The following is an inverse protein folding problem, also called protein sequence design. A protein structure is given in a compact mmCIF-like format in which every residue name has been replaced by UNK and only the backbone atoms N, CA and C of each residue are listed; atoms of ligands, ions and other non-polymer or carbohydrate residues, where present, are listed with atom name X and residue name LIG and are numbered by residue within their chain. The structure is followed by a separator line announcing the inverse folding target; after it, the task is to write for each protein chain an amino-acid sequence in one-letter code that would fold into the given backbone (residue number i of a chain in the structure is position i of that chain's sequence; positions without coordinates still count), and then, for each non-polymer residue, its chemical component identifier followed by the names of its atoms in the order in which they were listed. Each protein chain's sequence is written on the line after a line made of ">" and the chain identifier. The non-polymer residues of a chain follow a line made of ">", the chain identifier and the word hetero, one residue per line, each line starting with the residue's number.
data_IF_153687312201
#
_entry.id   IF_153687312201
#
_cell.length_a   1.000
_cell.length_b   1.000
_cell.length_c   1.000
_cell.angle_alpha   90.00
_cell.angle_beta   90.00
_cell.angle_gamma   90.00
#
_symmetry.space_group_name_H-M   'P 1'
#
loop_
_entity.id
_entity.type
_entity.pdbx_description
1 polymer ?
#
# COMPACT_ATOMS: atom_id res chain seq x y z
N UNK A 1 2.73 1.33 28.54
CA UNK A 1 1.34 1.84 29.23
C UNK A 1 0.76 1.40 27.88
N UNK A 2 -0.79 0.62 28.29
CA UNK A 2 -1.66 0.65 27.31
C UNK A 2 -2.38 1.99 25.97
N UNK A 3 -2.08 1.74 25.28
CA UNK A 3 -2.53 2.73 24.38
C UNK A 3 -3.89 2.75 24.49
N UNK A 4 -4.62 4.47 24.88
CA UNK A 4 -6.06 4.57 24.95
C UNK A 4 -6.68 4.58 24.01
N UNK A 5 -7.67 3.40 23.34
CA UNK A 5 -8.34 3.16 22.39
C UNK A 5 -9.02 4.24 21.54
N UNK A 6 -9.93 4.87 22.76
CA UNK A 6 -10.67 6.18 22.85
C UNK A 6 -9.73 7.02 22.15
N UNK A 7 -8.68 7.36 22.81
CA UNK A 7 -7.75 8.62 22.53
C UNK A 7 -7.76 8.26 21.15
N UNK A 8 -6.73 7.27 20.58
CA UNK A 8 -6.24 6.92 18.99
C UNK A 8 -7.48 7.01 18.24
N UNK A 9 -8.41 6.25 18.03
CA UNK A 9 -9.52 6.37 17.15
C UNK A 9 -10.09 8.15 17.33
N UNK A 10 -10.14 8.55 17.97
CA UNK A 10 -10.33 10.22 17.55
C UNK A 10 -9.33 11.69 17.42
N UNK A 11 -8.40 10.59 17.13
CA UNK A 11 -7.18 11.15 16.63
C UNK A 11 -7.33 10.57 15.13
N UNK A 12 -7.72 9.63 14.91
CA UNK A 12 -7.71 8.91 13.36
C UNK A 12 -8.74 9.55 12.54
N UNK A 13 -9.81 9.84 13.60
CA UNK A 13 -11.10 10.62 12.69
C UNK A 13 -10.82 11.92 12.65
N UNK A 14 -10.27 12.53 13.59
CA UNK A 14 -9.48 14.33 13.23
C UNK A 14 -9.24 14.21 12.08
N UNK A 15 -8.10 13.21 12.20
CA UNK A 15 -6.41 13.29 10.99
C UNK A 15 -7.40 13.63 9.37
N UNK A 16 -8.15 12.05 9.56
CA UNK A 16 -9.16 12.07 8.07
C UNK A 16 -9.79 13.01 7.23
N UNK A 17 -10.55 13.72 8.39
CA UNK A 17 -11.57 14.92 8.29
C UNK A 17 -10.56 16.14 7.87
N UNK A 18 -9.72 16.35 8.32
CA UNK A 18 -8.25 17.12 7.55
C UNK A 18 -7.75 17.20 6.60
N UNK A 19 -7.41 15.66 6.08
CA UNK A 19 -6.74 15.16 5.04
C UNK A 19 -7.76 15.41 3.67
N UNK A 20 -8.74 15.43 3.90
CA UNK A 20 -9.67 15.17 3.03
C UNK A 20 -11.09 16.32 3.13
N UNK A 21 -10.25 17.62 2.28
CA UNK A 21 -11.01 18.97 2.65
C UNK A 21 -12.78 18.79 2.20
N UNK A 22 -12.66 18.88 1.12
CA UNK A 22 -13.54 18.23 0.02
C UNK A 22 -14.66 17.61 0.47
N UNK A 23 -14.39 16.04 0.70
CA UNK A 23 -15.25 15.20 1.17
C UNK A 23 -15.79 16.04 2.69
N UNK A 24 -14.55 16.65 3.08
CA UNK A 24 -15.71 17.10 4.48
C UNK A 24 -16.49 18.20 4.20
N UNK A 25 -16.17 18.94 3.10
CA UNK A 25 -17.38 19.58 2.77
C UNK A 25 -18.32 18.81 2.28
N UNK A 26 -18.36 17.87 0.88
CA UNK A 26 -19.58 17.52 0.76
C UNK A 26 -20.38 16.87 1.64
N UNK A 27 -19.72 16.35 2.87
CA UNK A 27 -20.63 15.63 4.08
C UNK A 27 -21.50 16.36 4.77
N UNK A 28 -21.36 17.95 4.57
CA UNK A 28 -22.84 18.74 4.78
C UNK A 28 -23.94 18.19 4.30
N UNK A 29 -24.49 17.53 3.49
CA UNK A 29 -25.35 17.26 2.81
C UNK A 29 -26.17 15.92 3.59
N UNK A 30 -24.80 14.86 3.96
CA UNK A 30 -25.10 14.20 4.91
C UNK A 30 -25.75 14.61 6.67
N UNK A 31 -25.70 15.12 7.37
CA UNK A 31 -26.47 15.59 8.63
C UNK A 31 -27.36 16.54 7.98
N UNK A 32 -28.06 17.17 6.29
CA UNK A 32 -29.39 17.53 6.60
C UNK A 32 -30.49 16.53 6.97
N UNK A 33 -31.67 17.52 7.37
CA UNK A 33 -32.80 16.44 7.70
C UNK A 33 -33.78 14.96 6.78
N UNK A 34 -33.16 15.40 5.67
CA UNK A 34 -33.93 14.76 4.13
C UNK A 34 -32.49 13.34 4.32
N UNK A 35 -31.75 13.56 4.79
CA UNK A 35 -30.50 12.16 4.27
C UNK A 35 -30.01 11.53 5.34
N UNK A 36 -30.22 12.29 6.80
CA UNK A 36 -29.97 12.12 8.09
C UNK A 36 -30.17 10.47 8.12
N UNK A 37 -31.29 10.16 8.54
CA UNK A 37 -31.76 8.60 8.69
C UNK A 37 -31.04 7.89 7.82
N UNK A 38 -30.71 7.81 6.63
CA UNK A 38 -30.18 7.13 5.90
C UNK A 38 -28.47 7.13 5.97
N UNK A 39 -28.02 8.04 6.42
CA UNK A 39 -26.74 8.08 6.58
C UNK A 39 -26.50 7.44 8.11
N UNK A 40 -27.77 7.73 9.00
CA UNK A 40 -27.30 6.57 10.53
C UNK A 40 -27.26 5.08 10.17
N UNK A 41 -27.73 4.84 9.29
CA UNK A 41 -28.43 3.11 8.90
C UNK A 41 -26.64 2.94 8.28
N UNK A 42 -26.55 3.56 7.50
CA UNK A 42 -25.03 3.49 6.64
C UNK A 42 -24.10 3.60 7.54
N UNK A 43 -23.61 4.44 8.45
CA UNK A 43 -22.93 4.29 9.85
C UNK A 43 -23.42 3.02 10.57
N UNK A 44 -24.06 2.26 11.19
CA UNK A 44 -24.61 1.94 11.88
C UNK A 44 -23.95 0.46 11.20
N UNK A 45 -24.65 0.28 10.11
CA UNK A 45 -24.09 -0.91 9.28
C UNK A 45 -22.48 -1.46 9.07
N UNK A 46 -22.21 0.34 8.55
CA UNK A 46 -20.31 0.19 8.24
C UNK A 46 -19.64 -0.12 9.87
N UNK A 47 -20.12 0.34 10.71
CA UNK A 47 -19.18 0.03 12.22
C UNK A 47 -19.59 -1.13 12.82
N UNK A 48 -20.76 -1.97 12.35
CA UNK A 48 -20.78 -3.55 12.68
C UNK A 48 -20.47 -4.16 11.89
N UNK A 49 -19.78 -3.62 10.70
CA UNK A 49 -19.13 -4.48 9.62
C UNK A 49 -17.60 -4.36 9.68
N UNK A 50 -16.95 -3.17 10.04
CA UNK A 50 -15.62 -2.55 10.37
C UNK A 50 -15.05 -3.02 11.65
N UNK A 51 -13.67 -3.63 11.35
CA UNK A 51 -12.72 -4.07 12.50
C UNK A 51 -12.81 -2.35 13.78
N UNK A 52 -12.73 -2.50 14.62
CA UNK A 52 -12.78 -1.49 15.78
C UNK A 52 -12.67 -2.05 16.90
N UNK A 53 -11.48 -1.00 17.21
CA UNK A 53 -11.39 -1.79 19.00
C UNK A 53 -12.74 -1.78 19.58
N UNK A 54 -12.88 -3.19 20.99
CA UNK A 54 -14.81 -2.83 21.01
C UNK A 54 -15.06 -2.05 22.18
N UNK A 55 -14.50 -1.07 22.63
CA UNK A 55 -14.95 -0.26 23.29
C UNK A 55 -15.57 0.95 22.59
N UNK A 56 -14.41 1.01 21.26
CA UNK A 56 -15.19 2.10 20.18
C UNK A 56 -16.55 1.60 19.54
N UNK A 57 -16.26 0.65 18.95
CA UNK A 57 -17.78 -0.25 18.48
C UNK A 57 -18.92 -0.36 19.41
N UNK A 58 -18.67 -0.48 20.60
CA UNK A 58 -20.21 -0.52 21.28
C UNK A 58 -20.24 0.68 21.54
N UNK A 59 -19.54 1.72 21.91
CA UNK A 59 -20.15 3.26 22.15
C UNK A 59 -20.68 3.66 20.73
N UNK A 60 -20.08 3.52 19.23
CA UNK A 60 -20.74 3.28 18.05
C UNK A 60 -22.26 3.37 17.78
N UNK A 61 -22.11 1.37 17.87
CA UNK A 61 -22.81 0.96 18.00
C UNK A 61 -24.11 1.08 18.62
N UNK A 62 -24.18 1.53 19.94
CA UNK A 62 -25.17 1.58 20.97
C UNK A 62 -25.71 3.15 20.65
N UNK A 63 -24.91 4.35 19.58
CA UNK A 63 -25.41 5.84 19.80
C UNK A 63 -26.29 5.80 18.15
N UNK A 64 -26.15 4.28 17.81
CA UNK A 64 -26.92 4.50 16.10
C UNK A 64 -28.32 3.56 16.18
N UNK A 65 -27.99 2.70 17.47
CA UNK A 65 -28.95 1.78 17.29
C UNK A 65 -30.61 1.99 17.81
N UNK A 66 -31.36 1.31 17.93
CA UNK A 66 -32.61 1.82 18.25
C UNK A 66 -32.96 2.16 19.42
N UNK A 67 -34.01 3.08 19.75
CA UNK A 67 -34.75 3.31 18.25
C UNK A 67 -33.54 4.89 17.25
N UNK A 68 -33.73 4.22 16.35
CA UNK A 68 -32.80 4.67 15.15
C UNK A 68 -32.95 6.50 15.49
N UNK A 69 -31.63 7.04 15.52
CA UNK A 69 -31.88 8.57 15.38
C UNK A 69 -32.47 9.01 14.04
N UNK A 70 -33.31 10.57 14.36
CA UNK A 70 -33.85 10.91 13.51
C UNK A 70 -33.19 11.89 13.01
N UNK A 71 -32.83 13.22 13.84
CA UNK A 71 -32.00 14.54 13.61
C UNK A 71 -30.95 14.29 14.70
N UNK A 72 -29.96 15.38 14.13
CA UNK A 72 -28.92 15.11 14.50
C UNK A 72 -28.99 15.48 16.21
N UNK A 73 -30.04 15.99 17.09
CA UNK A 73 -30.25 16.29 17.96
C UNK A 73 -30.54 15.19 19.15
N UNK A 74 -31.28 14.03 18.10
CA UNK A 74 -31.33 12.55 19.06
C UNK A 74 -30.20 12.10 19.38
N UNK A 75 -29.12 12.17 18.98
CA UNK A 75 -27.81 12.01 19.33
C UNK A 75 -27.16 12.32 20.88
N UNK A 76 -26.61 11.42 21.69
CA UNK A 76 -26.12 11.81 22.93
C UNK A 76 -24.58 12.75 22.21
N UNK A 77 -24.49 14.11 22.41
CA UNK A 77 -22.99 14.84 21.98
C UNK A 77 -22.15 14.25 23.19
N UNK A 78 -22.45 14.17 24.79
CA UNK A 78 -21.31 13.79 25.25
C UNK A 78 -20.40 12.30 24.88
N UNK A 79 -21.35 11.70 24.29
CA UNK A 79 -20.67 10.20 24.21
C UNK A 79 -19.96 10.25 22.67
N UNK A 80 -20.79 11.18 21.80
CA UNK A 80 -19.84 11.36 20.30
C UNK A 80 -19.26 11.94 20.46
N UNK A 81 -18.86 13.29 21.85
CA UNK A 81 -17.83 13.86 21.32
C UNK A 81 -16.43 13.32 22.25
N UNK A 82 -16.98 12.54 23.54
CA UNK A 82 -15.95 11.26 23.79
C UNK A 82 -15.19 10.58 22.96
N UNK A 83 -15.72 9.67 22.18
CA UNK A 83 -15.43 8.90 20.95
C UNK A 83 -14.82 9.83 19.85
N UNK A 84 -15.20 10.96 19.60
CA UNK A 84 -15.19 11.33 18.02
C UNK A 84 -14.31 12.98 18.32
N UNK A 85 -14.04 13.46 19.13
CA UNK A 85 -13.82 15.03 19.87
C UNK A 85 -14.54 15.77 18.90
N UNK A 86 -15.66 15.42 18.45
CA UNK A 86 -16.67 16.64 17.54
C UNK A 86 -17.84 16.62 18.40
N UNK A 87 -18.35 17.60 17.99
CA UNK A 87 -19.87 17.64 18.66
C UNK A 87 -20.61 16.76 17.33
N UNK A 88 -22.11 16.69 17.96
CA UNK A 88 -22.47 15.89 17.47
C UNK A 88 -22.76 16.14 15.41
N UNK A 89 -23.26 17.09 15.01
CA UNK A 89 -22.99 17.03 13.66
C UNK A 89 -21.95 17.04 12.87
N UNK A 90 -20.65 17.56 13.77
CA UNK A 90 -19.55 17.34 12.73
C UNK A 90 -19.12 16.02 13.30
N UNK A 91 -19.42 15.43 14.39
CA UNK A 91 -19.12 13.56 14.72
C UNK A 91 -20.13 13.17 13.43
N UNK A 92 -20.74 12.98 13.15
CA UNK A 92 -21.39 12.34 12.12
C UNK A 92 -21.14 12.76 10.19
N UNK A 93 -20.36 13.85 10.50
CA UNK A 93 -19.88 14.39 9.61
C UNK A 93 -18.70 13.45 9.63
N UNK A 94 -17.79 13.45 10.46
CA UNK A 94 -16.51 12.99 10.25
C UNK A 94 -15.85 11.77 10.26
N UNK A 95 -17.23 10.89 11.02
CA UNK A 95 -17.40 9.43 10.96
C UNK A 95 -17.83 9.11 9.53
N UNK A 96 -18.63 9.81 9.09
CA UNK A 96 -19.00 9.60 7.48
C UNK A 96 -17.60 9.68 6.34
N UNK A 97 -16.93 10.63 6.70
CA UNK A 97 -15.41 10.65 5.96
C UNK A 97 -14.39 9.45 6.48
N UNK A 98 -14.16 9.39 7.65
CA UNK A 98 -13.19 8.48 7.84
C UNK A 98 -14.07 7.18 7.84
N UNK A 99 -15.16 6.70 7.95
CA UNK A 99 -15.55 5.68 7.07
C UNK A 99 -16.21 5.46 5.63
N UNK A 100 -15.93 6.68 4.58
CA UNK A 100 -15.77 6.24 3.29
C UNK A 100 -17.07 6.82 2.52
N UNK A 101 -17.99 7.29 3.86
CA UNK A 101 -19.65 6.98 3.25
C UNK A 101 -20.00 8.76 1.89
N UNK A 102 -18.81 9.19 2.28
CA UNK A 102 -19.00 10.35 1.59
C UNK A 102 -18.45 10.53 -0.18
N UNK A 103 -19.04 10.27 -1.17
CA UNK A 103 -18.43 9.82 -2.50
C UNK A 103 -17.03 10.86 -2.81
N UNK A 104 -15.83 10.54 -2.83
CA UNK A 104 -14.56 10.91 -3.99
C UNK A 104 -14.92 11.92 -5.10
N UNK A 105 -15.75 13.29 -4.88
CA UNK A 105 -16.09 14.39 -5.92
C UNK A 105 -15.76 13.48 -7.38
N UNK A 106 -16.66 12.71 -7.94
CA UNK A 106 -16.51 11.56 -9.49
C UNK A 106 -14.93 12.32 -10.23
N UNK A 107 -14.17 11.10 -9.32
CA UNK A 107 -12.84 10.59 -10.16
C UNK A 107 -13.55 10.21 -11.65
N UNK A 108 -12.45 10.99 -12.35
CA UNK A 108 -12.46 10.58 -13.65
C UNK A 108 -12.31 8.89 -13.78
N UNK A 109 -11.65 8.40 -12.78
CA UNK A 109 -11.31 7.03 -13.24
C UNK A 109 -12.45 6.01 -12.44
N UNK A 110 -12.63 4.86 -13.44
CA UNK A 110 -13.45 3.89 -12.89
C UNK A 110 -12.67 3.19 -11.73
N UNK A 111 -13.24 2.40 -10.89
CA UNK A 111 -12.82 1.51 -10.07
C UNK A 111 -13.04 -0.10 -9.50
N UNK A 112 -12.03 -1.04 -9.68
CA UNK A 112 -12.62 -2.18 -10.21
C UNK A 112 -13.60 -2.83 -9.30
N UNK A 113 -14.86 -3.76 -9.60
CA UNK A 113 -15.67 -4.04 -8.89
C UNK A 113 -15.76 -5.28 -7.81
N UNK A 114 -15.05 -6.23 -8.05
CA UNK A 114 -14.10 -7.54 -7.71
C UNK A 114 -14.27 -7.33 -6.10
N UNK A 115 -14.97 -8.15 -5.17
CA UNK A 115 -14.44 -8.41 -3.67
C UNK A 115 -13.09 -9.11 -3.83
N UNK A 116 -12.64 -9.41 -2.36
CA UNK A 116 -11.46 -10.05 -1.86
C UNK A 116 -11.17 -11.13 -1.95
N UNK A 117 -12.31 -11.68 -1.80
CA UNK A 117 -12.78 -12.92 -2.01
C UNK A 117 -12.64 -13.45 -3.60
N UNK A 118 -13.20 -12.81 -4.26
CA UNK A 118 -13.16 -12.88 -5.86
C UNK A 118 -11.82 -12.78 -6.19
N UNK A 119 -10.98 -11.92 -5.92
CA UNK A 119 -9.64 -11.44 -6.32
C UNK A 119 -8.71 -13.18 -5.67
N UNK A 120 -8.69 -13.64 -4.67
CA UNK A 120 -8.19 -14.56 -4.06
C UNK A 120 -8.30 -15.62 -4.83
N UNK A 121 -9.74 -16.04 -5.16
CA UNK A 121 -10.04 -16.92 -5.92
C UNK A 121 -9.62 -16.88 -7.65
N UNK A 122 -9.55 -15.67 -8.25
CA UNK A 122 -8.90 -15.63 -9.58
C UNK A 122 -7.41 -16.12 -9.31
N UNK A 123 -6.71 -15.14 -8.50
CA UNK A 123 -5.15 -15.09 -8.74
C UNK A 123 -4.76 -16.76 -8.09
N UNK A 124 -5.22 -17.49 -7.07
CA UNK A 124 -5.21 -18.79 -7.03
C UNK A 124 -4.95 -19.51 -8.50
N UNK A 125 -5.61 -19.58 -9.45
CA UNK A 125 -5.70 -20.20 -10.78
C UNK A 125 -4.49 -19.36 -11.67
N UNK A 126 -4.21 -17.96 -11.36
CA UNK A 126 -3.39 -17.66 -12.23
C UNK A 126 -1.53 -18.19 -11.98
N UNK A 127 -0.66 -17.95 -12.84
CA UNK A 127 0.80 -18.79 -12.69
C UNK A 127 1.07 -16.77 -12.63
N UNK A 128 0.46 -16.22 -13.85
CA UNK A 128 1.41 -14.67 -13.33
C UNK A 128 0.09 -13.59 -12.85
N UNK A 129 0.20 -12.76 -11.76
CA UNK A 129 -0.65 -12.33 -11.27
C UNK A 129 -1.35 -11.13 -12.11
N UNK A 130 -0.52 -10.48 -13.42
CA UNK A 130 -1.28 -9.09 -13.89
C UNK A 130 -2.55 -9.94 -14.65
N UNK A 131 -2.04 -11.12 -15.08
CA UNK A 131 -3.07 -12.16 -16.31
C UNK A 131 -4.33 -11.42 -15.20
N UNK A 132 -4.69 -11.06 -14.27
CA UNK A 132 -6.12 -10.41 -13.62
C UNK A 132 -6.75 -9.02 -14.38
N UNK A 133 -5.18 -8.47 -14.95
CA UNK A 133 -6.04 -7.67 -16.07
C UNK A 133 -7.03 -7.90 -17.01
N UNK A 134 -6.99 -9.27 -17.19
CA UNK A 134 -8.02 -9.59 -18.77
C UNK A 134 -9.06 -10.26 -17.98
N UNK A 135 -9.30 -10.22 -16.66
CA UNK A 135 -10.28 -11.09 -16.16
C UNK A 135 -11.30 -9.60 -14.84
N UNK A 136 -10.73 -8.49 -14.96
CA UNK A 136 -11.18 -7.59 -14.55
C UNK A 136 -12.48 -6.50 -15.33
N UNK A 137 -13.10 -5.53 -14.58
CA UNK A 137 -13.43 -4.70 -15.00
C UNK A 137 -13.02 -3.59 -15.97
N UNK A 138 -12.19 -3.11 -14.79
CA UNK A 138 -11.03 -1.90 -15.29
C UNK A 138 -10.04 -2.32 -15.12
N UNK A 139 -9.30 -2.38 -16.10
CA UNK A 139 -7.30 -2.55 -15.90
C UNK A 139 -6.62 -1.59 -15.68
N UNK A 140 -6.13 -1.89 -14.92
CA UNK A 140 -5.44 -0.74 -13.93
C UNK A 140 -4.22 -0.39 -12.91
N UNK A 141 -3.28 0.18 -12.76
CA UNK A 141 -2.11 -0.43 -12.24
C UNK A 141 -1.80 1.09 -11.61
N UNK A 142 -1.12 0.80 -11.03
CA UNK A 142 -0.71 1.61 -10.05
C UNK A 142 1.37 1.04 -9.47
N UNK A 143 2.13 1.58 -10.29
CA UNK A 143 3.72 1.14 -10.30
C UNK A 143 3.97 2.34 -9.11
N UNK A 144 4.55 1.97 -8.39
CA UNK A 144 5.75 2.71 -7.44
C UNK A 144 7.17 2.27 -6.88
N UNK A 145 7.57 3.26 -7.34
CA UNK A 145 9.07 3.14 -7.32
C UNK A 145 9.30 2.74 -8.73
N UNK A 146 9.03 3.65 -10.02
CA UNK A 146 8.87 3.28 -11.16
C UNK A 146 10.34 2.89 -11.99
N UNK A 147 11.17 3.78 -11.55
CA UNK A 147 12.73 4.23 -11.86
C UNK A 147 12.55 4.16 -13.54
N UNK A 148 12.78 3.00 -14.31
CA UNK A 148 13.34 3.56 -15.66
C UNK A 148 12.73 2.90 -16.18
N UNK A 149 10.85 3.15 -15.94
CA UNK A 149 9.43 2.27 -16.33
C UNK A 149 9.37 1.18 -17.34
N UNK A 150 10.66 0.57 -17.33
CA UNK A 150 10.61 -0.75 -18.12
C UNK A 150 9.72 -1.88 -17.99
N UNK A 151 9.36 -1.82 -16.49
CA UNK A 151 7.90 -2.71 -15.83
C UNK A 151 6.86 -2.40 -16.72
N UNK A 152 6.70 -0.93 -17.05
CA UNK A 152 5.34 -0.49 -17.19
C UNK A 152 5.29 -0.43 -19.00
N UNK A 153 6.70 -0.67 -19.54
CA UNK A 153 6.85 -0.96 -20.85
C UNK A 153 6.17 -2.07 -21.46
N UNK A 154 7.03 -3.21 -20.60
CA UNK A 154 6.51 -4.90 -20.56
C UNK A 154 5.21 -5.28 -20.56
N UNK A 155 4.72 -4.51 -19.73
CA UNK A 155 3.27 -4.18 -19.19
C UNK A 155 2.24 -3.61 -20.30
N UNK A 156 2.75 -2.65 -20.64
CA UNK A 156 1.77 -2.33 -21.60
C UNK A 156 2.00 -3.07 -22.99
N UNK A 157 3.26 -3.56 -23.38
CA UNK A 157 3.03 -4.56 -24.68
C UNK A 157 2.72 -5.32 -24.19
N UNK A 158 2.14 -6.85 -23.19
CA UNK A 158 1.82 -7.59 -23.32
C UNK A 158 0.22 -7.71 -22.98
N UNK A 159 -0.63 -6.71 -22.63
CA UNK A 159 -1.97 -6.67 -22.17
C UNK A 159 -2.11 -5.29 -22.77
N UNK A 160 -1.75 -4.73 -23.63
CA UNK A 160 -2.17 -3.16 -24.30
C UNK A 160 -3.18 -3.62 -25.42
N UNK A 161 -2.64 -4.63 -26.28
CA UNK A 161 -3.17 -5.26 -27.76
C UNK A 161 -4.56 -5.56 -27.85
N UNK A 162 -4.53 -6.67 -26.72
CA UNK A 162 -5.42 -7.39 -25.97
C UNK A 162 -6.60 -6.55 -25.65
N UNK A 163 -6.52 -5.33 -24.65
CA UNK A 163 -7.44 -4.67 -23.85
C UNK A 163 -8.07 -3.48 -25.10
N UNK A 164 -7.28 -3.30 -25.83
CA UNK A 164 -7.84 -2.21 -26.88
C UNK A 164 -8.84 -3.00 -27.42
N UNK A 165 -8.71 -4.44 -28.36
CA UNK A 165 -9.09 -5.14 -29.21
C UNK A 165 -10.64 -5.54 -28.46
N UNK A 166 -10.43 -5.46 -27.06
CA UNK A 166 -11.77 -5.43 -25.87
C UNK A 166 -12.58 -4.27 -25.95
N UNK A 167 -12.17 -2.97 -26.52
CA UNK A 167 -12.11 -1.54 -26.19
C UNK A 167 -12.52 -1.27 -24.46
N UNK A 168 -11.33 -2.04 -23.81
CA UNK A 168 -11.12 -1.40 -22.47
C UNK A 168 -10.51 -0.71 -22.24
N UNK A 169 -10.03 0.56 -21.38
CA UNK A 169 -9.37 1.46 -21.22
C UNK A 169 -8.35 0.46 -20.33
N UNK A 170 -7.09 0.99 -20.57
CA UNK A 170 -5.82 0.33 -19.47
C UNK A 170 -5.04 1.81 -19.14
N UNK A 171 -5.07 1.94 -17.81
CA UNK A 171 -4.79 2.59 -17.19
C UNK A 171 -3.25 2.74 -16.47
N UNK A 172 -2.46 2.77 -16.93
CA UNK A 172 -1.10 3.14 -15.90
C UNK A 172 -0.61 3.69 -15.09
N UNK A 173 -0.25 4.25 -14.36
CA UNK A 173 0.28 5.57 -13.36
C UNK A 173 1.42 4.99 -12.83
N UNK A 174 2.31 5.76 -12.54
CA UNK A 174 3.78 5.04 -12.33
C UNK A 174 3.98 6.60 -11.16
N UNK A 175 4.74 6.09 -10.19
CA UNK A 175 5.08 7.31 -9.38
C UNK A 175 6.76 7.11 -9.27
N UNK A 176 7.51 8.19 -9.40
CA UNK A 176 8.92 7.66 -8.71
C UNK A 176 9.41 8.95 -7.97
N UNK A 177 10.47 8.96 -6.78
CA UNK A 177 11.28 10.04 -6.09
C UNK A 177 12.06 10.49 -6.81
N UNK A 178 12.59 9.72 -7.61
CA UNK A 178 14.12 10.06 -8.71
C UNK A 178 13.05 11.71 -9.42
N UNK A 179 14.15 12.63 -9.06
CA UNK A 179 13.38 13.50 -10.56
C UNK A 179 14.26 13.95 -11.69
N UNK A 180 13.45 13.34 -12.84
CA UNK A 180 13.94 12.88 -13.85
C UNK A 180 14.81 14.03 -14.47
N UNK A 181 15.21 14.93 -13.99
CA UNK A 181 16.13 16.00 -14.05
C UNK A 181 17.28 15.71 -12.95
N UNK A 182 17.36 15.18 -12.38
CA UNK A 182 18.60 15.12 -11.53
C UNK A 182 19.85 14.15 -12.09
N UNK A 183 20.80 14.72 -11.70
CA UNK A 183 22.10 14.32 -11.80
C UNK A 183 22.07 12.82 -11.13
N UNK A 184 21.51 12.37 -9.94
CA UNK A 184 22.05 11.63 -8.62
C UNK A 184 21.32 10.04 -9.07
N UNK A 185 19.97 10.21 -10.20
CA UNK A 185 19.42 8.59 -10.18
C UNK A 185 20.25 7.89 -10.91
N UNK A 186 21.33 7.91 -12.22
CA UNK A 186 21.51 7.60 -12.89
C UNK A 186 20.85 6.27 -13.95
N UNK A 187 21.16 5.29 -13.80
CA UNK A 187 21.01 3.90 -14.85
C UNK A 187 19.46 3.58 -14.33
N UNK A 188 18.90 4.72 -13.13
CA UNK A 188 17.17 4.02 -12.31
C UNK A 188 16.14 5.41 -13.02
N UNK A 189 16.88 6.08 -14.12
CA UNK A 189 16.03 7.17 -14.53
C UNK A 189 15.27 6.60 -15.96
N UNK A 190 14.19 7.19 -15.82
CA UNK A 190 13.17 6.90 -16.68
C UNK A 190 13.92 7.73 -18.20
N UNK A 191 13.96 6.86 -18.98
CA UNK A 191 14.60 7.36 -20.37
C UNK A 191 13.45 8.23 -21.39
N UNK A 192 13.61 9.50 -21.54
CA UNK A 192 13.19 10.54 -22.50
C UNK A 192 12.03 9.77 -23.46
N UNK A 193 12.70 8.40 -24.29
CA UNK A 193 12.39 7.91 -25.45
C UNK A 193 11.16 6.72 -24.69
N UNK A 194 11.76 6.06 -23.62
CA UNK A 194 10.34 5.26 -22.81
C UNK A 194 9.47 5.84 -22.91
N UNK A 195 9.49 6.73 -21.86
CA UNK A 195 8.13 7.76 -21.66
C UNK A 195 7.35 8.29 -22.90
N UNK A 196 8.14 9.15 -23.61
CA UNK A 196 7.17 9.13 -24.94
C UNK A 196 6.52 8.05 -26.09
N UNK A 197 7.27 6.89 -25.83
CA UNK A 197 6.16 5.70 -26.40
C UNK A 197 5.39 5.46 -25.57
N UNK A 198 5.48 5.36 -24.18
CA UNK A 198 4.37 4.65 -23.29
C UNK A 198 3.21 6.25 -23.55
N UNK A 199 3.54 7.45 -23.37
CA UNK A 199 2.40 8.59 -23.81
C UNK A 199 1.65 8.49 -25.15
N UNK A 200 2.49 8.16 -26.16
CA UNK A 200 1.85 7.98 -27.10
C UNK A 200 1.02 6.45 -27.34
N UNK A 201 0.93 5.83 -26.60
CA UNK A 201 1.00 4.34 -26.90
C UNK A 201 -0.72 4.08 -26.91
N UNK A 202 -1.28 3.69 -28.06
CA UNK A 202 -2.97 4.06 -28.15
C UNK A 202 -3.94 2.90 -27.37
N UNK A 203 -4.84 3.49 -26.55
CA UNK A 203 -5.49 2.59 -26.14
C UNK A 203 -4.82 2.56 -24.40
N UNK A 204 -3.91 3.47 -24.20
CA UNK A 204 -3.09 3.75 -23.03
C UNK A 204 -3.59 5.09 -22.54
N UNK A 205 -4.07 5.09 -21.04
CA UNK A 205 -4.17 6.17 -20.05
C UNK A 205 -2.67 5.88 -19.56
N UNK A 206 -1.52 6.34 -19.88
CA UNK A 206 -0.84 6.32 -19.07
C UNK A 206 -0.43 7.93 -18.68
N UNK A 207 0.27 8.12 -17.10
CA UNK A 207 0.88 9.24 -16.88
C UNK A 207 2.20 8.63 -15.88
N UNK A 208 3.01 9.44 -15.37
CA UNK A 208 4.64 9.21 -14.79
C UNK A 208 4.47 10.42 -14.52
N UNK A 209 4.87 10.44 -12.61
CA UNK A 209 4.76 11.38 -11.75
C UNK A 209 5.78 11.10 -11.03
N UNK A 210 7.32 11.24 -11.61
CA UNK A 210 9.01 11.62 -10.84
C UNK A 210 8.60 12.83 -10.13
N UNK A 211 9.58 12.57 -9.29
CA UNK A 211 9.75 13.86 -8.05
C UNK A 211 8.77 13.73 -7.26
N UNK A 212 8.03 12.84 -7.02
CA UNK A 212 6.92 12.44 -6.22
C UNK A 212 7.12 11.23 -4.96
N UNK A 213 6.74 11.75 -3.86
CA UNK A 213 7.14 11.20 -2.87
C UNK A 213 5.57 10.18 -2.62
N UNK A 214 5.79 8.83 -2.76
CA UNK A 214 4.70 7.65 -2.88
C UNK A 214 4.06 7.56 -1.78
N UNK A 215 4.11 8.69 -0.62
CA UNK A 215 3.56 8.41 0.36
C UNK A 215 2.88 9.75 0.51
N UNK A 216 3.32 10.75 0.07
CA UNK A 216 2.89 12.81 -0.37
C UNK A 216 1.34 12.96 -1.45
N UNK A 217 0.37 11.39 -1.68
CA UNK A 217 -0.55 11.17 -2.26
C UNK A 217 -1.23 12.38 -2.42
N UNK A 218 -1.40 12.66 -1.60
CA UNK A 218 -2.71 13.93 -1.48
C UNK A 218 -3.11 15.24 -2.56
N UNK A 219 -2.01 15.52 -2.96
CA UNK A 219 -2.09 16.53 -4.20
C UNK A 219 -1.96 15.91 -5.42
N UNK A 220 -2.05 14.84 -5.90
CA UNK A 220 -1.99 13.79 -6.93
C UNK A 220 -4.08 13.55 -6.63
N UNK A 221 -3.94 12.64 -5.57
CA UNK A 221 -5.68 12.89 -5.38
C UNK A 221 -6.30 13.84 -5.37
N UNK A 222 -6.09 15.02 -4.97
CA UNK A 222 -6.95 16.48 -5.13
C UNK A 222 -7.28 16.39 -6.23
N UNK A 223 -6.16 16.77 -7.53
CA UNK A 223 -6.47 16.80 -8.67
C UNK A 223 -7.14 15.68 -9.41
N UNK A 224 -7.61 14.47 -8.91
CA UNK A 224 -7.75 13.12 -9.90
C UNK A 224 -7.03 13.05 -10.73
N UNK A 225 -5.71 12.97 -10.31
CA UNK A 225 -4.89 12.48 -11.78
C UNK A 225 -4.22 10.87 -10.81
N UNK A 226 -4.50 10.30 -10.05
CA UNK A 226 -4.69 9.19 -9.67
C UNK A 226 -6.11 8.51 -9.45
N UNK A 227 -6.14 7.10 -10.00
CA UNK A 227 -6.96 6.42 -9.90
C UNK A 227 -7.10 6.38 -8.38
N UNK A 228 -8.43 6.02 -7.36
CA UNK A 228 -8.68 6.23 -6.23
C UNK A 228 -8.08 4.65 -5.35
N UNK A 229 -8.34 3.90 -7.04
CA UNK A 229 -8.07 2.35 -6.60
C UNK A 229 -7.58 1.63 -7.53
N UNK A 230 -7.02 0.81 -7.81
CA UNK A 230 -6.24 -0.22 -9.02
C UNK A 230 -6.83 -1.64 -8.77
N UNK A 231 -6.96 -2.09 -10.02
CA UNK A 231 -7.02 -3.85 -10.20
C UNK A 231 -5.58 -4.20 -9.51
N UNK A 232 -4.52 -3.38 -10.03
CA UNK A 232 -3.15 -4.06 -9.40
C UNK A 232 -2.18 -2.34 -8.63
N UNK A 233 -1.46 -2.76 -7.49
CA UNK A 233 -0.53 -1.76 -6.92
C UNK A 233 0.67 -2.54 -6.85
N UNK A 234 1.90 -2.27 -7.74
CA UNK A 234 3.46 -2.81 -7.72
C UNK A 234 4.13 -2.22 -7.48
N UNK A 235 4.77 -2.48 -6.75
CA UNK A 235 6.43 -2.04 -6.41
C UNK A 235 7.73 -3.13 -6.83
N UNK A 236 8.68 -2.80 -7.90
CA UNK A 236 9.33 -3.39 -8.03
C UNK A 236 10.74 -2.92 -7.68
N UNK A 237 11.96 -4.16 -7.52
CA UNK A 237 12.80 -3.81 -6.63
C UNK A 237 12.68 -2.71 -5.09
N UNK A 238 11.86 -2.87 -4.76
CA UNK A 238 11.76 -2.11 -2.92
C UNK A 238 13.56 -1.58 -2.67
N UNK A 239 13.50 -0.37 -2.50
CA UNK A 239 14.61 0.43 -2.03
C UNK A 239 14.89 -0.10 -0.79
N UNK A 240 16.49 -0.64 -0.92
CA UNK A 240 17.38 -0.79 -0.10
C UNK A 240 17.95 0.40 0.06
N UNK A 241 17.89 1.58 1.49
CA UNK A 241 17.77 0.75 2.62
C UNK A 241 16.18 1.05 3.17
N UNK A 242 15.35 1.92 2.53
CA UNK A 242 14.30 2.35 2.63
C UNK A 242 13.07 1.30 3.53
N UNK A 243 12.97 0.76 3.22
CA UNK A 243 12.31 -0.58 3.48
C UNK A 243 12.70 -1.67 4.22
N UNK A 244 13.89 -1.67 4.52
CA UNK A 244 14.84 -2.92 4.81
C UNK A 244 14.84 -3.11 6.38
N UNK A 245 14.24 -1.97 7.09
CA UNK A 245 14.31 -1.89 8.40
C UNK A 245 13.05 -1.20 8.87
N UNK A 246 12.77 -1.51 9.97
CA UNK A 246 11.31 -1.30 10.82
C UNK A 246 11.84 -0.43 11.79
N UNK A 247 11.02 0.94 11.39
CA UNK A 247 11.04 2.02 12.62
C UNK A 247 10.34 1.80 13.65
N UNK A 248 9.28 0.74 13.92
CA UNK A 248 8.32 1.20 15.20
C UNK A 248 9.11 -0.38 16.24
N UNK A 249 9.88 -1.26 15.64
CA UNK A 249 11.14 -2.11 16.26
C UNK A 249 12.59 -1.67 16.25
N UNK A 250 12.94 -1.24 15.65
CA UNK A 250 14.36 -0.98 15.76
C UNK A 250 14.46 0.82 15.89
N UNK A 251 15.33 0.86 16.64
CA UNK A 251 15.74 2.02 17.14
C UNK A 251 16.82 2.88 16.04
N UNK A 252 16.13 4.77 16.04
CA UNK A 252 17.46 5.46 15.31
C UNK A 252 18.66 5.20 15.21
N UNK A 253 19.23 5.00 16.29
CA UNK A 253 20.47 4.91 16.38
C UNK A 253 21.12 3.63 16.30
N UNK A 254 20.50 2.27 16.20
CA UNK A 254 20.43 0.87 15.79
C UNK A 254 20.82 1.02 13.80
N UNK A 255 19.72 1.37 14.00
CA UNK A 255 19.62 1.84 12.10
C UNK A 255 20.61 2.32 11.44
N UNK A 256 20.92 3.09 12.16
CA UNK A 256 22.23 4.19 11.72
C UNK A 256 23.55 3.44 11.22
N UNK A 257 23.85 2.50 12.79
CA UNK A 257 24.80 1.63 12.79
C UNK A 257 25.05 0.92 12.42
N UNK A 258 23.66 0.20 12.03
CA UNK A 258 23.45 -0.70 10.96
C UNK A 258 23.89 -0.35 9.39
N UNK A 259 23.40 1.31 9.08
CA UNK A 259 23.81 1.68 7.81
C UNK A 259 25.42 2.22 7.63
N UNK A 260 25.70 2.65 8.26
CA UNK A 260 27.17 2.95 8.66
C UNK A 260 28.00 1.50 8.13
N UNK A 261 27.12 0.14 9.16
CA UNK A 261 28.19 -1.34 9.01
C UNK A 261 28.31 -1.58 7.92
N UNK A 262 27.18 -1.52 7.05
CA UNK A 262 26.39 -2.25 5.70
C UNK A 262 26.89 -1.92 4.59
N UNK A 263 26.62 -0.51 4.68
CA UNK A 263 26.37 0.53 3.17
C UNK A 263 27.66 1.66 3.42
N UNK A 264 28.43 2.03 4.53
CA UNK A 264 29.84 2.57 4.94
C UNK A 264 29.40 3.79 5.52
N UNK A 265 29.96 4.62 6.12
CA UNK A 265 29.63 5.81 6.41
C UNK A 265 29.35 6.91 5.47
N UNK A 266 28.43 7.55 6.01
CA UNK A 266 27.46 8.30 5.05
C UNK A 266 27.37 9.96 5.67
N UNK A 267 27.24 11.24 4.73
CA UNK A 267 26.79 12.25 5.22
C UNK A 267 26.42 13.26 4.00
N UNK A 268 25.26 14.33 4.36
CA UNK A 268 24.68 15.12 3.21
C UNK A 268 25.69 16.32 2.80
N UNK A 269 25.88 16.38 1.60
CA UNK A 269 26.23 17.26 0.75
C UNK A 269 26.03 17.91 -0.55
N UNK A 270 26.36 18.59 -1.44
CA UNK A 270 26.01 19.66 -2.59
C UNK A 270 26.24 18.68 -3.72
N UNK A 271 26.21 18.25 -4.88
CA UNK A 271 26.74 17.87 -5.80
C UNK A 271 26.20 18.91 -6.76
N UNK A 272 27.29 19.87 -7.74
CA UNK A 272 26.58 21.31 -8.25
C UNK A 272 25.60 22.16 -7.44
N UNK A 273 24.50 22.28 -7.90
CA UNK A 273 23.34 22.84 -7.30
C UNK A 273 22.45 22.19 -6.50
N UNK A 274 22.79 20.77 -6.52
CA UNK A 274 21.73 19.47 -6.38
C UNK A 274 22.14 19.29 -4.72
N UNK A 275 21.23 18.80 -3.38
CA UNK A 275 21.55 18.33 -2.95
C UNK A 275 21.59 16.62 -2.93
N UNK A 276 22.97 16.19 -2.24
CA UNK A 276 23.37 14.68 -2.41
C UNK A 276 23.45 14.23 -1.36
N UNK A 277 23.62 12.70 -1.15
CA UNK A 277 23.97 12.32 0.26
C UNK A 277 25.48 10.88 -0.44
N UNK A 278 26.73 11.77 0.37
CA UNK A 278 27.97 11.28 0.18
C UNK A 278 28.19 9.91 0.93
N UNK A 279 28.10 8.70 0.16
CA UNK A 279 28.44 7.71 1.11
C UNK A 279 30.13 6.93 0.88
N UNK A 280 30.52 6.51 1.52
CA UNK A 280 32.29 6.45 1.87
C UNK A 280 31.92 4.82 1.79
N UNK A 281 32.16 4.00 0.75
CA UNK A 281 32.20 2.82 0.47
C UNK A 281 33.87 2.07 -0.22
N UNK A 282 34.45 1.11 0.35
CA UNK A 282 35.23 0.50 -0.26
C UNK A 282 36.26 1.22 -0.85
N UNK A 283 36.52 2.66 -0.17
CA UNK A 283 37.53 3.42 -0.68
C UNK A 283 37.04 4.53 -1.97
N UNK A 284 36.09 4.23 -1.84
CA UNK A 284 35.00 4.96 -3.02
C UNK A 284 34.17 6.01 -2.89
N UNK A 285 34.08 7.06 -2.62
CA UNK A 285 32.92 8.17 -2.96
C UNK A 285 31.72 7.90 -3.70
N UNK A 286 30.59 7.57 -2.93
CA UNK A 286 29.49 7.37 -4.10
C UNK A 286 28.06 8.31 -3.81
N UNK A 287 27.94 9.09 -4.76
CA UNK A 287 26.48 9.91 -4.79
C UNK A 287 25.27 9.53 -4.91
N UNK A 288 24.53 9.78 -4.27
CA UNK A 288 22.78 9.36 -4.17
C UNK A 288 22.09 10.65 -3.73
N UNK A 289 20.65 10.29 -4.16
CA UNK A 289 20.11 11.20 -3.77
C UNK A 289 19.48 11.84 -2.40
N UNK A 290 19.58 13.01 -1.68
CA UNK A 290 19.63 13.37 -0.44
C UNK A 290 18.07 12.41 0.71
N UNK A 291 17.30 11.76 -0.52
CA UNK A 291 16.52 10.59 0.83
C UNK A 291 16.35 8.99 0.28
N UNK A 292 18.02 8.67 -0.21
CA UNK A 292 18.41 7.41 -0.36
C UNK A 292 18.36 6.48 1.12
N UNK A 293 18.80 7.27 2.03
CA UNK A 293 18.81 6.63 3.30
C UNK A 293 17.41 6.77 4.05
N UNK A 294 16.43 7.48 3.72
CA UNK A 294 15.54 7.97 4.58
C UNK A 294 14.69 6.31 4.93
N UNK A 295 14.74 5.92 5.84
CA UNK A 295 13.82 5.05 6.48
C UNK A 295 12.69 4.75 6.48
N UNK A 296 11.47 4.73 5.84
CA UNK A 296 10.19 4.48 6.03
C UNK A 296 9.93 3.10 6.42
N UNK A 297 10.44 2.08 6.38
CA UNK A 297 10.00 0.62 6.95
C UNK A 297 8.57 -0.38 6.03
N UNK A 298 8.98 -1.67 5.94
CA UNK A 298 8.27 -2.03 5.32
C UNK A 298 6.79 -2.57 5.40
N UNK A 299 5.98 -2.12 6.81
CA UNK A 299 4.86 -1.70 6.96
C UNK A 299 4.21 -0.40 6.71
N UNK A 300 4.80 0.45 6.33
CA UNK A 300 4.25 1.65 5.18
C UNK A 300 3.77 1.48 4.23
N UNK A 301 4.61 0.46 3.47
CA UNK A 301 5.10 0.16 2.19
C UNK A 301 3.86 -0.91 1.69
N UNK A 302 3.73 -1.80 2.59
CA UNK A 302 2.59 -2.99 2.85
C UNK A 302 0.64 -1.82 2.80
N UNK A 303 1.02 -1.03 3.84
CA UNK A 303 -0.16 -0.40 3.77
C UNK A 303 -0.52 0.79 3.03
N UNK A 304 0.57 0.97 2.08
CA UNK A 304 0.24 1.99 0.97
C UNK A 304 -0.31 1.32 -0.11
N UNK A 305 0.23 -0.26 -0.34
CA UNK A 305 -0.15 -0.69 -1.49
C UNK A 305 -1.30 -1.32 -1.36
N UNK A 306 -1.83 -1.91 0.03
CA UNK A 306 -3.46 -2.16 0.47
C UNK A 306 -4.18 -0.83 0.38
N UNK A 307 -3.43 0.06 0.86
CA UNK A 307 -4.76 1.16 0.19
C UNK A 307 -5.26 1.96 -1.60
N UNK A 308 -4.33 0.86 -1.91
CA UNK A 308 -4.85 1.44 -3.45
C UNK A 308 -4.98 0.29 -4.64
N UNK A 309 -4.61 -0.81 -4.21
CA UNK A 309 -4.65 -1.94 -5.06
C UNK A 309 -5.64 -3.19 -4.55
N UNK A 310 -6.41 -3.35 -5.37
CA UNK A 310 -7.60 -4.96 -5.02
C UNK A 310 -6.55 -6.20 -5.00
N UNK A 311 -5.42 -5.96 -5.58
CA UNK A 311 -3.93 -7.23 -5.72
C UNK A 311 -3.03 -5.96 -5.59
N UNK A 312 -1.68 -6.95 -4.54
CA UNK A 312 -0.80 -6.33 -4.81
C UNK A 312 0.55 -7.45 -4.88
N UNK A 313 1.39 -6.63 -5.97
CA UNK A 313 2.33 -7.21 -6.52
C UNK A 313 3.84 -6.57 -5.87
N UNK A 314 4.52 -7.58 -5.16
CA UNK A 314 5.76 -6.86 -5.07
C UNK A 314 6.84 -8.03 -5.91
N UNK A 315 7.85 -7.57 -6.72
CA UNK A 315 8.67 -8.15 -7.41
C UNK A 315 10.25 -7.90 -7.12
N UNK A 316 11.00 -8.55 -7.43
CA UNK A 316 12.13 -8.82 -7.00
C UNK A 316 12.73 -8.06 -5.45
N UNK A 317 11.70 -8.21 -4.96
CA UNK A 317 12.65 -8.34 -3.49
C UNK A 317 13.83 -8.76 -3.33
N UNK A 318 14.58 -8.07 -2.55
CA UNK A 318 15.87 -8.10 -2.36
C UNK A 318 15.81 -9.30 -0.71
N UNK A 319 16.60 -10.03 -0.47
CA UNK A 319 16.26 -10.58 0.72
C UNK A 319 16.58 -9.77 1.92
N UNK A 320 17.13 -8.52 2.46
CA UNK A 320 16.69 -8.24 3.43
C UNK A 320 15.45 -7.32 3.79
N UNK A 321 14.50 -6.69 2.72
CA UNK A 321 13.54 -6.33 2.45
C UNK A 321 12.50 -7.49 3.04
N UNK A 322 12.54 -8.36 2.07
CA UNK A 322 11.81 -9.14 2.12
C UNK A 322 11.64 -10.18 3.43
N UNK A 323 13.21 -10.25 4.65
CA UNK A 323 12.65 -11.02 5.71
C UNK A 323 11.61 -9.51 6.45
N UNK A 324 11.80 -8.49 6.22
CA UNK A 324 11.06 -7.43 6.95
C UNK A 324 9.95 -7.42 6.97
N UNK A 325 9.29 -7.49 5.32
CA UNK A 325 8.32 -7.65 4.51
C UNK A 325 7.61 -8.62 5.52
N UNK A 326 7.89 -10.18 5.43
CA UNK A 326 7.49 -10.95 6.22
C UNK A 326 7.16 -11.23 7.39
N UNK A 327 7.93 -10.44 8.55
CA UNK A 327 7.62 -9.91 9.57
C UNK A 327 6.84 -9.57 9.80
N UNK A 328 6.16 -8.36 9.15
CA UNK A 328 4.99 -7.94 9.27
C UNK A 328 3.22 -8.89 8.63
N UNK A 329 3.66 -9.57 7.73
CA UNK A 329 2.86 -10.52 7.39
C UNK A 329 2.57 -11.86 8.33
N UNK A 330 3.39 -12.24 9.43
CA UNK A 330 3.54 -12.99 10.14
C UNK A 330 2.45 -13.13 11.72
N UNK A 331 1.62 -13.29 12.45
CA UNK A 331 1.05 -13.40 13.02
C UNK A 331 1.72 -12.85 14.64
N UNK A 332 2.48 -14.01 14.85
CA UNK A 332 3.44 -14.46 16.07
C UNK A 332 4.16 -13.27 16.17
N UNK A 333 4.33 -12.57 17.63
CA UNK A 333 4.98 -11.81 18.01
C UNK A 333 6.60 -11.49 17.99
N UNK A 334 7.09 -13.06 17.66
CA UNK A 334 8.63 -13.45 17.85
C UNK A 334 9.04 -12.99 16.56
N UNK A 335 8.24 -13.25 15.43
CA UNK A 335 8.91 -13.01 14.25
C UNK A 335 9.88 -11.25 13.91
N UNK A 336 9.10 -10.27 15.21
CA UNK A 336 9.71 -9.14 15.54
C UNK A 336 9.78 -9.07 16.58
N UNK A 337 11.57 -9.23 17.20
CA UNK A 337 11.89 -8.94 18.00
C UNK A 337 12.61 -7.67 18.35
N UNK A 338 12.08 -6.92 19.26
CA UNK A 338 12.80 -5.69 19.90
C UNK A 338 13.66 -5.48 19.19
N UNK A 339 14.19 -3.97 18.71
CA UNK A 339 16.21 -4.00 18.35
C UNK A 339 17.09 -4.72 17.81
N UNK A 340 16.06 -6.13 16.97
CA UNK A 340 17.34 -7.19 16.52
C UNK A 340 16.89 -6.85 15.07
N UNK A 341 18.26 -6.44 14.41
CA UNK A 341 18.33 -6.38 13.03
C UNK A 341 17.93 -7.96 12.48
N UNK A 342 17.56 -8.06 11.22
CA UNK A 342 17.71 -9.54 10.79
C UNK A 342 19.20 -9.50 10.11
N UNK A 343 19.17 -10.61 10.21
CA UNK A 343 20.79 -10.55 9.59
C UNK A 343 20.91 -12.92 9.33
N UNK A 344 22.13 -12.73 8.43
CA UNK A 344 21.73 -14.26 8.34
C UNK A 344 22.44 -15.50 9.14
N UNK A 345 22.54 -14.57 10.65
CA UNK A 345 22.88 -15.40 11.63
C UNK A 345 21.38 -16.05 12.47
N UNK A 346 21.17 -14.68 12.67
CA UNK A 346 19.87 -14.76 13.44
C UNK A 346 18.11 -15.27 12.67
N UNK A 347 18.50 -14.94 11.06
CA UNK A 347 17.03 -15.35 10.28
C UNK A 347 16.20 -16.83 10.91
N UNK A 348 17.38 -18.19 10.70
CA UNK A 348 16.91 -19.16 11.13
C UNK A 348 16.27 -19.36 12.62
N UNK A 349 16.70 -18.65 13.47
CA UNK A 349 16.33 -18.46 14.85
C UNK A 349 15.22 -17.96 14.98
N UNK A 350 14.89 -16.80 14.15
CA UNK A 350 14.05 -15.98 14.41
C UNK A 350 12.30 -16.55 13.83
N UNK A 351 12.99 -17.17 12.83
CA UNK A 351 11.58 -17.85 11.45
C UNK A 351 11.10 -19.10 11.87
N UNK A 352 12.34 -20.18 12.35
CA UNK A 352 11.81 -21.29 12.41
C UNK A 352 11.94 -21.95 10.99
N UNK A 353 10.46 -22.14 11.21
CA UNK A 353 10.18 -23.42 9.77
C UNK A 353 9.42 -22.88 8.14
N UNK A 354 9.43 -21.51 9.06
CA UNK A 354 9.02 -20.27 7.38
C UNK A 354 10.85 -19.84 7.17
N UNK A 355 11.93 -19.77 7.79
CA UNK A 355 13.17 -19.84 7.36
C UNK A 355 13.39 -21.06 6.05
N UNK A 356 12.96 -22.16 6.87
CA UNK A 356 13.48 -23.50 6.09
C UNK A 356 13.17 -24.11 5.38
N UNK A 357 11.72 -23.61 5.11
CA UNK A 357 10.52 -24.08 4.17
C UNK A 357 10.66 -23.01 2.91
N UNK A 358 11.18 -21.60 3.49
CA UNK A 358 11.27 -20.94 2.18
C UNK A 358 12.85 -20.89 1.83
N UNK A 359 13.88 -21.19 2.29
CA UNK A 359 15.17 -21.09 2.18
C UNK A 359 15.09 -22.29 1.29
N UNK A 360 14.66 -23.16 1.31
CA UNK A 360 14.50 -24.59 0.08
C UNK A 360 13.57 -24.36 -0.96
N UNK A 361 12.96 -23.31 -0.77
CA UNK A 361 11.77 -23.14 -2.17
C UNK A 361 12.78 -23.09 -3.31
N UNK A 362 12.79 -23.97 -4.02
CA UNK A 362 13.45 -23.42 -5.64
C UNK A 362 13.18 -22.53 -6.54
N UNK A 363 14.11 -21.93 -7.10
CA UNK A 363 13.33 -20.87 -8.01
C UNK A 363 12.33 -21.07 -9.53
N UNK A 364 11.63 -20.43 -9.71
CA UNK A 364 10.56 -20.32 -9.91
C UNK A 364 9.04 -21.19 -9.44
N UNK A 365 9.21 -21.50 -8.28
CA UNK A 365 8.51 -22.45 -7.46
C UNK A 365 7.69 -21.18 -6.43
N UNK A 366 6.26 -22.08 -6.43
CA UNK A 366 5.89 -20.80 -5.30
C UNK A 366 5.11 -21.41 -4.27
N UNK A 367 4.91 -20.51 -2.82
CA UNK A 367 4.08 -21.36 -1.88
C UNK A 367 3.22 -20.36 -0.83
N UNK A 368 1.95 -20.76 -0.44
CA UNK A 368 0.85 -20.26 0.30
C UNK A 368 1.68 -19.50 1.59
N UNK A 369 1.54 -18.54 2.00
CA UNK A 369 2.37 -18.16 3.31
C UNK A 369 1.58 -19.12 4.20
N UNK A 370 0.28 -18.67 3.95
CA UNK A 370 -0.92 -19.75 5.02
C UNK A 370 -0.57 -21.15 5.10
N UNK A 371 -0.09 -21.52 4.58
CA UNK A 371 0.12 -22.97 4.65
C UNK A 371 1.69 -23.67 5.50
N UNK A 372 2.61 -22.66 6.02
CA UNK A 372 3.38 -22.68 6.58
C UNK A 372 3.22 -21.61 7.56
N UNK A 373 2.74 -20.54 8.01
CA UNK A 373 2.15 -19.99 9.27
C UNK A 373 1.37 -19.02 9.32
N UNK A 374 0.56 -19.08 10.14
CA UNK A 374 -0.43 -18.05 10.61
C UNK A 374 -0.37 -16.45 10.23
N UNK A 375 -0.87 -15.75 9.16
CA UNK A 375 -0.60 -14.73 8.70
C UNK A 375 -1.63 -13.79 9.74
N UNK A 376 -1.02 -12.63 9.67
CA UNK A 376 -1.30 -11.59 10.60
C UNK A 376 -2.66 -11.09 10.45
N UNK A 377 -3.80 -10.93 11.28
CA UNK A 377 -4.90 -10.38 11.39
C UNK A 377 -5.41 -9.26 11.69
N UNK A 378 -4.16 -8.88 12.29
CA UNK A 378 -4.21 -7.32 12.81
C UNK A 378 -3.04 -6.66 12.96
N UNK A 379 -2.60 -5.43 11.97
CA UNK A 379 -1.56 -4.71 12.15
C UNK A 379 -1.53 -4.29 13.60
N UNK A 380 -0.13 -4.56 14.01
CA UNK A 380 -0.07 -3.53 15.14
C UNK A 380 0.12 -2.17 14.71
N UNK A 381 -0.43 -1.15 15.43
CA UNK A 381 -1.05 0.58 15.18
C UNK A 381 0.94 0.93 14.95
N UNK A 382 1.06 1.46 14.17
CA UNK A 382 2.35 1.76 14.15
C UNK A 382 1.93 3.39 14.85
N UNK A 383 2.86 3.82 15.92
CA UNK A 383 2.41 5.06 16.38
C UNK A 383 2.88 6.31 15.96
N UNK A 384 3.01 5.88 14.28
CA UNK A 384 3.55 6.61 13.23
C UNK A 384 2.77 7.27 11.99
N UNK A 385 1.86 6.24 11.81
CA UNK A 385 0.93 5.82 10.30
C UNK A 385 -0.28 6.72 11.20
N UNK A 386 -0.81 7.92 11.07
CA UNK A 386 -1.70 8.33 11.03
C UNK A 386 -2.71 8.03 9.60
N UNK A 387 -2.23 6.73 9.33
CA UNK A 387 -3.53 7.18 7.86
C UNK A 387 -3.43 5.81 7.62
N UNK A 388 -5.00 5.68 7.35
CA UNK A 388 -5.71 4.06 7.05
C UNK A 388 -5.55 3.03 7.98
N UNK A 389 -6.25 2.07 8.50
CA UNK A 389 -6.17 0.95 8.59
C UNK A 389 -5.38 0.10 7.75
N UNK A 390 -4.06 -0.15 8.32
CA UNK A 390 -3.37 -1.30 7.33
C UNK A 390 -4.31 -2.15 7.87
N UNK A 391 -5.27 -2.51 6.75
CA UNK A 391 -5.46 -3.78 6.38
C UNK A 391 -4.95 -4.53 6.30
N UNK A 392 -5.56 -5.74 6.77
CA UNK A 392 -4.40 -7.26 6.62
C UNK A 392 -4.89 -7.95 5.39
N UNK A 393 -3.39 -8.75 5.36
CA UNK A 393 -4.06 -9.57 3.56
C UNK A 393 -4.49 -10.98 4.16
N UNK A 394 -5.68 -11.53 3.18
CA UNK A 394 -6.12 -12.36 3.29
C UNK A 394 -5.35 -13.10 2.84
N UNK A 395 -4.16 -12.90 1.40
CA UNK A 395 -4.00 -14.21 0.72
C UNK A 395 -2.56 -13.27 0.86
N UNK A 396 -1.68 -14.59 0.98
CA UNK A 396 -0.14 -14.00 0.42
C UNK A 396 0.70 -15.47 -0.26
N UNK A 397 0.94 -15.27 -1.19
CA UNK A 397 1.99 -16.17 -1.94
C UNK A 397 2.82 -15.61 -2.36
N UNK A 398 4.46 -16.33 -1.92
CA UNK A 398 5.41 -16.44 -2.05
C UNK A 398 6.27 -16.88 -3.06
N UNK A 399 6.90 -16.26 -4.34
CA UNK A 399 7.44 -17.08 -4.96
C UNK A 399 9.19 -16.47 -5.42
N UNK A 400 9.72 -17.78 -5.66
CA UNK A 400 10.92 -17.52 -5.53
C UNK A 400 11.67 -16.59 -6.75
N UNK A 401 12.24 -16.07 -6.83
CA UNK A 401 13.32 -15.42 -7.96
C UNK A 401 12.97 -13.94 -8.76
N UNK A 402 13.97 -13.77 -9.63
CA UNK A 402 13.82 -12.22 -10.49
C UNK A 402 12.87 -11.82 -11.10
N UNK A 403 12.42 -13.13 -12.01
CA UNK A 403 11.50 -12.87 -13.46
C UNK A 403 10.90 -14.12 -14.00
N UNK A 404 9.35 -14.23 -14.52
CA UNK A 404 8.73 -15.59 -14.22
C UNK A 404 7.91 -15.55 -16.04
N UNK A 405 8.25 -16.40 -16.40
CA UNK A 405 7.67 -16.52 -17.48
C UNK A 405 6.60 -16.01 -17.82
N UNK A 406 6.11 -15.20 -18.76
CA UNK A 406 5.06 -14.06 -19.01
C UNK A 406 4.77 -13.17 -17.96
N UNK A 407 5.36 -12.89 -17.10
CA UNK A 407 5.64 -11.72 -16.14
C UNK A 407 5.98 -10.52 -16.45
N UNK A 408 5.45 -9.34 -16.37
CA UNK A 408 6.44 -8.44 -16.73
C UNK A 408 7.61 -8.06 -15.45
N UNK A 409 8.47 -7.60 -16.55
CA UNK A 409 9.71 -7.22 -15.17
C UNK A 409 10.26 -5.94 -15.29
N UNK A 410 11.09 -5.45 -14.35
CA UNK A 410 11.53 -4.11 -14.64
C UNK A 410 13.26 -4.39 -15.07
N UNK A 411 13.86 -3.63 -15.75
CA UNK A 411 15.26 -3.96 -16.00
C UNK A 411 16.18 -3.94 -15.01
N UNK A 412 15.90 -3.79 -13.32
CA UNK A 412 16.91 -4.21 -12.20
C UNK A 412 16.44 -6.06 -12.11
N UNK A 413 15.07 -6.13 -12.02
CA UNK A 413 14.72 -7.32 -11.74
C UNK A 413 15.72 -8.38 -13.03
N UNK A 414 15.39 -8.05 -14.45
CA UNK A 414 16.56 -8.39 -15.43
C UNK A 414 17.90 -8.58 -15.00
N UNK A 415 18.52 -7.48 -14.29
CA UNK A 415 20.41 -7.67 -14.00
C UNK A 415 20.04 -9.15 -12.75
N UNK A 416 19.13 -8.78 -12.18
CA UNK A 416 19.42 -10.29 -10.87
C UNK A 416 20.00 -11.67 -11.29
N UNK A 417 19.59 -11.82 -12.38
CA UNK A 417 20.39 -13.27 -13.06
C UNK A 417 21.82 -13.14 -13.59
N UNK A 418 21.89 -11.61 -13.32
CA UNK A 418 23.74 -12.06 -13.50
C UNK A 418 24.62 -11.54 -12.46
N UNK A 419 24.03 -11.58 -11.26
CA UNK A 419 24.29 -10.73 -10.06
C UNK A 419 24.46 -12.48 -9.48
N UNK A 420 26.05 -12.59 -9.07
CA UNK A 420 26.86 -14.14 -9.07
C UNK A 420 26.28 -13.90 -7.67
N UNK A 421 26.45 -12.60 -6.64
CA UNK A 421 26.89 -12.64 -5.38
C UNK A 421 25.85 -12.36 -4.18
N UNK A 422 24.61 -11.98 -5.61
CA UNK A 422 23.18 -11.66 -4.95
C UNK A 422 22.15 -13.28 -4.71
N UNK A 423 21.73 -13.36 -3.43
CA UNK A 423 20.24 -14.46 -3.66
C UNK A 423 19.05 -14.08 -4.32
N UNK A 424 18.76 -15.13 -4.86
CA UNK A 424 17.41 -14.79 -5.87
C UNK A 424 16.49 -14.12 -5.22
N UNK A 425 16.02 -12.76 -5.97
CA UNK A 425 15.25 -12.12 -5.22
C UNK A 425 13.36 -12.94 -5.20
N UNK A 426 12.95 -12.38 -4.26
CA UNK A 426 11.05 -13.17 -4.48
C UNK A 426 10.44 -11.80 -4.77
N UNK A 427 9.10 -12.80 -5.23
CA UNK A 427 7.81 -12.18 -5.49
C UNK A 427 7.35 -12.04 -4.62
N UNK A 428 6.18 -11.00 -4.52
CA UNK A 428 5.19 -11.51 -3.39
C UNK A 428 4.19 -10.94 -3.83
N UNK A 429 2.96 -11.87 -4.02
CA UNK A 429 1.73 -11.82 -4.10
C UNK A 429 0.57 -11.56 -3.10
N UNK A 430 0.00 -10.16 -2.79
CA UNK A 430 -0.98 -10.64 -1.67
C UNK A 430 -2.43 -9.59 -2.60
N UNK A 431 -3.30 -10.32 -2.00
CA UNK A 431 -4.58 -9.81 -1.60
C UNK A 431 -5.36 -9.48 -0.19
N UNK A 432 -5.68 -8.11 0.05
CA UNK A 432 -5.90 -7.14 0.95
C UNK A 432 -7.24 -7.91 1.22
N UNK A 433 -7.18 -7.94 2.77
CA UNK A 433 -8.75 -7.93 3.09
C UNK A 433 -9.50 -6.97 2.96
N UNK A 434 -10.71 -6.59 2.45
CA UNK A 434 -11.59 -5.45 2.73
C UNK A 434 -12.38 -6.35 3.22
N UNK A 435 -13.44 -6.00 4.28
CA UNK A 435 -14.78 -5.87 4.23
C UNK A 435 -15.38 -5.38 3.04
N UNK A 436 -16.34 -6.07 2.18
CA UNK A 436 -16.88 -5.73 1.11
C UNK A 436 -17.99 -5.11 2.49
N UNK A 437 -18.68 -3.48 1.90
CA UNK A 437 -20.76 -3.58 2.05
C UNK A 437 -21.07 -4.05 1.69
N UNK A 438 -22.30 -4.19 2.24
CA UNK A 438 -23.22 -5.40 1.59
C UNK A 438 -23.25 -5.49 0.08
N UNK A 439 -23.42 -6.48 -0.62
CA UNK A 439 -23.88 -6.81 -2.28
C UNK A 439 -25.18 -5.79 -2.35
N UNK A 440 -25.26 -4.74 -3.07
CA UNK A 440 -27.00 -4.77 -3.48
C UNK A 440 -27.80 -5.94 -4.03
N UNK A 441 -27.98 -6.56 -3.85
CA UNK A 441 -29.11 -7.63 -3.92
C UNK A 441 -29.96 -7.01 -4.62
N UNK A 442 -30.24 -6.90 -6.05
CA UNK A 442 -31.60 -6.36 -6.54
C UNK A 442 -32.20 -7.27 -7.23
N UNK A 443 -33.29 -7.15 -6.34
CA UNK A 443 -34.65 -7.73 -6.59
C UNK A 443 -35.24 -7.14 -7.16
N UNK A 444 -34.80 -7.81 -8.52
CA UNK A 444 -35.81 -7.81 -9.72
C UNK A 444 -36.80 -9.14 -9.31
N UNK A 445 -38.01 -8.45 -9.12
CA UNK A 445 -39.27 -9.19 -9.91
C UNK A 445 -40.49 -8.52 -9.25
N UNK A 446 -40.89 -7.90 -10.43
CA UNK A 446 -42.39 -8.18 -10.87
C UNK A 446 -43.75 -7.79 -9.99
#
# INVERSE_FOLDING_TARGET
>A
MSADPLAEFRRAVSVRARQHPRQWEASKKLVENAAFPSTIVRLYDTVQHHDLPASVKDILLRLFERPMPRHVQDLDGKSLKSVTGFPPAKAVRALAVFFGLVPVAGSRWSVPHLSSEEIEEAVRKLDNPFDLLRHIDVASVLEIGAGDLSFAEELADLYGAELKQQHRPFIIHCLDRLDPRSQLGGPLHASPERLQRLQRKEGLCFSFFGNQDMFELGRLDEQALLAPRYAVATCWAPATPTFAYEPTRLSKALIRTELERTKGAFHHTCFGKEQALEVRHAGRALLFPPWKFEIVGPLALLSLLASRGCLCVLGSVDAQVFWELLAQLLEQPHYRPPDQPFNPVNLSKIFGEVYHVLANLPIGESIDLADVAALRRHYLQSDSSTDGDAGHFRYVRISRGATFPGTPASSTARKFASMTEEVPPWLVTLVPAYTSGPSSVLDTTS
#
